data_IF_921342601063
#
_entry.id   IF_921342601063
#
_cell.length_a   1.000
_cell.length_b   1.000
_cell.length_c   1.000
_cell.angle_alpha   90.00
_cell.angle_beta   90.00
_cell.angle_gamma   90.00
#
_symmetry.space_group_name_H-M   'P 1'
#
loop_
_entity.id
_entity.type
_entity.pdbx_description
1 polymer ?
#
# COMPACT_ATOMS: atom_id res chain seq x y z
N UNK A 1 12.61 -62.55 38.71
CA UNK A 1 11.22 -63.04 37.64
C UNK A 1 10.88 -62.26 36.38
N UNK A 2 11.16 -62.49 34.81
CA UNK A 2 10.22 -63.53 34.26
C UNK A 2 9.22 -62.90 34.40
N UNK A 3 9.09 -61.86 33.26
CA UNK A 3 7.76 -61.58 32.40
C UNK A 3 7.63 -60.53 31.58
N UNK A 4 7.94 -60.20 30.13
CA UNK A 4 7.24 -60.19 28.76
C UNK A 4 6.61 -59.02 28.64
N UNK A 5 6.74 -58.42 27.67
CA UNK A 5 6.46 -57.57 26.25
C UNK A 5 4.98 -58.03 26.09
N UNK A 6 4.71 -56.38 25.82
CA UNK A 6 3.64 -56.59 24.52
C UNK A 6 3.14 -55.37 23.94
N UNK A 7 3.95 -54.49 22.60
CA UNK A 7 2.35 -53.46 21.86
C UNK A 7 1.83 -52.17 21.96
N UNK A 8 1.94 -51.16 21.44
CA UNK A 8 1.75 -50.54 20.49
C UNK A 8 0.85 -50.36 20.28
N UNK A 9 0.41 -48.77 20.40
CA UNK A 9 -0.62 -47.59 19.89
C UNK A 9 0.40 -46.31 19.17
N UNK A 10 1.34 -46.86 17.73
CA UNK A 10 1.24 -46.22 17.05
C UNK A 10 0.00 -44.96 17.05
N UNK A 11 -0.30 -43.57 17.65
CA UNK A 11 -1.22 -42.71 16.57
C UNK A 11 -0.47 -42.02 15.83
N UNK A 12 -0.26 -42.71 14.56
CA UNK A 12 0.29 -41.56 13.74
C UNK A 12 -0.62 -40.04 13.17
N UNK A 13 -0.39 -39.45 14.10
CA UNK A 13 -1.01 -37.73 14.10
C UNK A 13 -0.03 -37.40 12.86
N UNK A 14 -0.65 -38.01 11.52
CA UNK A 14 0.27 -36.78 9.93
C UNK A 14 -0.22 -35.95 10.35
N UNK A 15 0.42 -34.98 10.64
CA UNK A 15 0.55 -33.02 10.60
C UNK A 15 0.57 -32.86 8.77
N UNK A 16 -0.71 -33.04 8.38
CA UNK A 16 -0.94 -32.54 7.22
C UNK A 16 -0.76 -30.73 7.44
N UNK A 17 0.30 -30.55 7.16
CA UNK A 17 1.13 -29.43 6.78
C UNK A 17 0.59 -29.43 5.07
N UNK A 18 -1.28 -28.32 5.62
CA UNK A 18 -1.53 -28.22 3.94
C UNK A 18 -0.43 -27.03 3.36
N UNK A 19 -0.06 -27.50 2.37
CA UNK A 19 0.85 -26.36 1.32
C UNK A 19 -0.59 -25.37 0.96
N UNK A 20 -0.94 -24.62 1.61
CA UNK A 20 -1.52 -23.17 0.97
C UNK A 20 -0.22 -22.75 -0.20
N UNK A 21 -0.78 -23.14 -0.83
CA UNK A 21 -0.31 -22.31 -2.62
C UNK A 21 -1.16 -21.09 -2.51
N UNK A 22 -0.19 -20.10 -2.20
CA UNK A 22 -0.56 -18.76 -2.42
C UNK A 22 -0.21 -18.77 -3.43
N UNK A 23 -1.65 -18.49 -4.63
CA UNK A 23 -1.55 -18.29 -6.29
C UNK A 23 -1.69 -16.56 -5.74
N UNK A 24 0.11 -17.08 -6.09
CA UNK A 24 -0.08 -14.94 -6.25
C UNK A 24 -0.67 -14.67 -8.08
N UNK A 25 -1.49 -14.10 -7.32
CA UNK A 25 -2.02 -13.35 -8.61
C UNK A 25 -1.28 -12.26 -9.64
N UNK A 26 -1.13 -12.61 -10.68
CA UNK A 26 -0.19 -11.96 -12.08
C UNK A 26 -0.80 -11.04 -11.97
N UNK A 27 0.55 -9.65 -12.16
CA UNK A 27 -0.12 -8.54 -12.47
C UNK A 27 -1.06 -8.60 -13.78
N UNK A 28 -2.02 -7.21 -13.90
CA UNK A 28 -2.88 -7.59 -15.09
C UNK A 28 -2.67 -6.27 -15.74
N UNK A 29 -1.85 -4.95 -14.94
CA UNK A 29 -1.39 -4.01 -15.40
C UNK A 29 0.28 -3.61 -15.38
N UNK A 30 0.65 -2.63 -16.51
CA UNK A 30 2.12 -2.56 -16.35
C UNK A 30 2.51 -1.05 -14.83
N UNK A 31 3.25 -0.81 -14.80
CA UNK A 31 3.40 -0.14 -14.13
C UNK A 31 3.48 1.14 -14.61
N UNK A 32 2.85 2.25 -13.79
CA UNK A 32 2.44 3.72 -14.34
C UNK A 32 4.23 4.54 -14.08
N UNK A 33 4.38 5.33 -15.26
CA UNK A 33 5.58 6.00 -15.47
C UNK A 33 6.10 7.53 -15.41
N UNK A 34 6.77 7.97 -15.22
CA UNK A 34 6.70 9.40 -15.56
C UNK A 34 6.23 10.32 -13.78
N UNK A 35 6.25 9.37 -12.94
CA UNK A 35 5.70 9.82 -12.07
C UNK A 35 6.28 11.76 -11.30
N UNK A 36 5.39 12.67 -11.23
CA UNK A 36 5.85 13.48 -10.12
C UNK A 36 5.23 14.08 -8.99
N UNK A 37 5.94 14.76 -8.41
CA UNK A 37 5.10 15.01 -7.12
C UNK A 37 5.63 16.56 -7.14
N UNK A 38 4.68 17.30 -7.22
CA UNK A 38 4.53 18.63 -6.92
C UNK A 38 3.79 19.46 -6.37
N UNK A 39 4.62 20.17 -5.17
CA UNK A 39 3.83 21.22 -4.17
C UNK A 39 3.13 21.83 -5.21
N UNK A 40 1.50 22.43 -4.78
CA UNK A 40 0.80 23.64 -5.20
C UNK A 40 0.08 24.02 -4.02
N UNK A 41 0.76 24.82 -3.84
CA UNK A 41 -0.38 25.75 -2.31
C UNK A 41 -0.42 25.31 -1.36
N UNK A 42 -1.64 24.48 -1.28
CA UNK A 42 -1.71 23.71 0.01
C UNK A 42 -2.01 21.91 -0.18
N UNK A 43 -1.67 21.54 -0.71
CA UNK A 43 -1.34 20.25 -1.39
C UNK A 43 -0.02 19.70 -2.52
N UNK A 44 0.21 18.21 -2.19
CA UNK A 44 0.89 17.67 -3.51
C UNK A 44 0.05 17.19 -4.34
N UNK A 45 0.55 17.47 -5.52
CA UNK A 45 0.16 16.95 -7.12
C UNK A 45 0.84 16.02 -7.24
N UNK A 46 0.43 15.02 -7.51
CA UNK A 46 0.85 13.70 -7.81
C UNK A 46 0.55 13.74 -9.71
N UNK A 47 1.44 13.39 -10.11
CA UNK A 47 1.21 13.60 -12.28
C UNK A 47 2.04 12.14 -12.50
N UNK A 48 1.39 10.97 -13.54
CA UNK A 48 1.82 10.71 -14.03
C UNK A 48 1.85 9.85 -15.30
N UNK A 49 2.20 9.25 -16.29
CA UNK A 49 1.49 8.95 -17.60
C UNK A 49 0.77 8.01 -17.83
N UNK A 50 -0.39 8.16 -18.37
CA UNK A 50 -1.78 7.20 -18.62
C UNK A 50 -1.15 5.46 -18.64
N UNK A 51 -2.00 5.15 -17.93
CA UNK A 51 -2.12 3.47 -18.12
C UNK A 51 -3.35 2.82 -18.44
N UNK A 52 -2.17 2.15 -20.29
CA UNK A 52 -3.87 1.84 -20.92
C UNK A 52 -4.53 0.43 -20.07
N UNK A 53 -5.55 0.51 -19.93
CA UNK A 53 -6.77 -0.31 -19.06
C UNK A 53 -7.26 -0.12 -17.72
N UNK A 54 -5.94 0.83 -17.02
CA UNK A 54 -6.65 1.29 -15.93
C UNK A 54 -7.98 2.05 -15.53
N UNK A 55 -8.40 1.92 -14.53
CA UNK A 55 -9.63 2.56 -13.96
C UNK A 55 -9.58 3.73 -12.92
N UNK A 56 -8.53 3.01 -12.05
CA UNK A 56 -7.91 4.40 -10.98
C UNK A 56 -6.06 3.96 -10.74
N UNK A 57 -6.28 4.35 -9.85
CA UNK A 57 -4.35 4.29 -9.25
C UNK A 57 -4.34 4.11 -7.65
N UNK A 58 -3.93 3.69 -7.15
CA UNK A 58 -3.27 4.36 -5.66
C UNK A 58 -1.78 4.44 -5.50
N UNK A 59 -1.91 6.19 -4.98
CA UNK A 59 -0.36 6.60 -4.92
C UNK A 59 -0.34 6.35 -3.06
N UNK A 60 0.59 5.71 -3.28
CA UNK A 60 1.05 4.99 -1.72
C UNK A 60 2.41 5.70 -1.41
N UNK A 61 2.60 6.71 -0.33
CA UNK A 61 3.25 7.77 0.18
C UNK A 61 3.96 6.75 1.57
N UNK A 62 5.31 7.20 1.36
CA UNK A 62 6.19 7.21 2.97
C UNK A 62 6.08 8.60 3.22
N UNK A 63 6.62 8.74 4.65
CA UNK A 63 6.66 9.90 5.26
C UNK A 63 7.75 9.53 6.33
N UNK A 64 9.00 10.19 6.62
CA UNK A 64 10.05 9.91 7.60
C UNK A 64 9.59 11.16 8.66
N UNK A 65 9.34 10.10 9.84
CA UNK A 65 9.23 11.46 10.87
C UNK A 65 10.65 11.37 12.23
N UNK A 66 11.14 10.43 12.09
CA UNK A 66 12.50 10.76 13.17
C UNK A 66 13.34 9.55 12.36
N UNK A 67 14.68 10.36 12.39
CA UNK A 67 15.62 8.83 12.37
C UNK A 67 16.68 8.73 10.78
N UNK A 68 16.00 7.91 10.11
CA UNK A 68 16.77 7.48 8.42
C UNK A 68 15.79 6.52 7.77
N UNK A 69 15.71 6.09 6.25
CA UNK A 69 14.82 5.68 5.90
C UNK A 69 14.92 3.90 5.95
N UNK A 70 16.39 3.60 6.79
CA UNK A 70 16.51 2.44 7.37
C UNK A 70 15.99 1.77 8.52
N UNK A 71 16.30 2.80 9.23
CA UNK A 71 16.03 2.82 11.18
C UNK A 71 15.29 3.51 11.50
N UNK A 72 14.57 4.47 11.02
CA UNK A 72 13.76 5.80 11.13
C UNK A 72 11.93 5.05 11.63
N UNK A 73 11.52 6.04 12.24
CA UNK A 73 9.78 5.60 12.37
C UNK A 73 9.07 6.14 10.47
N UNK A 74 8.75 5.70 10.18
CA UNK A 74 8.31 5.96 8.93
C UNK A 74 6.40 5.67 8.50
N UNK A 75 5.81 7.16 8.60
CA UNK A 75 4.26 6.84 8.44
C UNK A 75 3.90 6.33 6.54
N UNK A 76 3.04 5.53 6.48
CA UNK A 76 3.11 4.85 5.09
C UNK A 76 1.27 4.91 5.40
N UNK A 77 1.07 6.24 4.05
CA UNK A 77 -0.65 6.34 3.54
C UNK A 77 -0.96 5.87 2.47
N UNK A 78 -2.05 5.88 1.85
CA UNK A 78 -2.25 5.50 0.64
C UNK A 78 -3.55 6.21 0.12
N UNK A 79 -3.42 6.88 -0.71
CA UNK A 79 -4.85 7.84 -1.38
C UNK A 79 -5.09 7.33 -2.60
N UNK A 80 -5.82 6.84 -3.07
CA UNK A 80 -6.54 6.84 -4.26
C UNK A 80 -7.32 7.22 -5.16
N UNK A 81 -7.41 7.24 -6.56
CA UNK A 81 -8.04 8.09 -6.95
C UNK A 81 -10.03 7.53 -7.37
N UNK A 82 -9.69 6.92 -6.43
CA UNK A 82 -11.19 5.97 -6.40
C UNK A 82 -11.80 7.04 -5.14
N UNK A 83 -11.27 7.75 -4.55
CA UNK A 83 -11.68 8.51 -3.13
C UNK A 83 -11.12 9.94 -3.01
N UNK A 84 -10.74 10.35 -4.67
CA UNK A 84 -10.36 11.24 -4.77
C UNK A 84 -11.25 12.80 -4.37
N UNK A 85 -10.38 13.70 -3.55
CA UNK A 85 -11.60 15.15 -3.12
C UNK A 85 -11.23 16.27 -4.20
N UNK A 86 -10.19 16.14 -4.37
CA UNK A 86 -9.79 17.58 -5.72
C UNK A 86 -11.06 17.41 -6.97
N UNK A 87 -11.75 16.80 -6.97
CA UNK A 87 -12.81 16.76 -8.15
C UNK A 87 -12.73 16.18 -9.45
N UNK A 88 -11.31 15.73 -9.88
CA UNK A 88 -10.94 14.94 -10.93
C UNK A 88 -11.98 13.52 -11.19
N UNK A 89 -11.85 13.00 -12.08
CA UNK A 89 -12.29 11.44 -12.76
C UNK A 89 -11.48 10.26 -11.97
N UNK A 90 -12.13 9.62 -11.47
CA UNK A 90 -11.52 8.30 -10.75
C UNK A 90 -10.42 7.90 -11.49
N UNK A 91 -10.93 7.59 -12.92
CA UNK A 91 -9.65 7.24 -14.13
C UNK A 91 -8.53 8.35 -14.66
N UNK A 92 -8.20 9.02 -14.36
CA UNK A 92 -7.35 10.06 -14.46
C UNK A 92 -6.22 9.50 -13.59
N UNK A 93 -5.22 10.09 -14.44
CA UNK A 93 -3.42 9.94 -14.05
C UNK A 93 -2.62 11.13 -13.40
N UNK A 94 -3.86 11.67 -12.53
CA UNK A 94 -3.10 12.55 -11.57
C UNK A 94 -4.25 12.31 -10.01
N UNK A 95 -3.24 12.67 -9.20
CA UNK A 95 -4.40 13.23 -7.85
C UNK A 95 -3.79 14.36 -7.01
N UNK A 96 -4.68 14.83 -7.13
CA UNK A 96 -3.92 16.08 -6.01
C UNK A 96 -4.66 15.50 -4.57
N UNK A 97 -3.57 15.96 -3.46
CA UNK A 97 -3.80 15.33 -1.93
C UNK A 97 -3.69 16.79 -0.95
N UNK A 98 -4.45 16.90 -0.84
CA UNK A 98 -4.18 18.43 0.48
C UNK A 98 -3.17 18.19 1.67
N UNK A 99 -2.40 18.57 1.85
CA UNK A 99 -1.82 18.89 3.14
C UNK A 99 -2.67 18.35 4.64
N UNK A 100 -3.21 18.44 5.02
CA UNK A 100 -4.52 18.29 5.61
C UNK A 100 -5.10 16.44 5.62
N UNK A 101 -4.85 15.67 4.59
CA UNK A 101 -5.14 14.53 4.65
C UNK A 101 -3.60 13.89 4.74
N UNK A 102 -2.28 14.17 4.99
CA UNK A 102 -1.35 14.03 5.70
C UNK A 102 -0.79 13.49 6.86
N UNK A 103 -2.03 13.14 7.62
CA UNK A 103 -2.66 12.74 9.04
C UNK A 103 -2.23 11.68 9.38
N UNK A 104 -1.61 11.36 10.89
CA UNK A 104 -1.28 10.55 11.41
C UNK A 104 -1.46 10.18 12.90
N UNK A 105 -2.48 9.51 13.41
CA UNK A 105 -2.89 9.34 14.63
C UNK A 105 -1.53 8.68 15.68
N UNK A 106 -0.84 9.16 16.22
CA UNK A 106 0.07 8.75 17.05
C UNK A 106 0.32 8.42 18.44
N UNK A 107 -1.11 8.74 19.04
CA UNK A 107 -0.99 8.23 20.30
C UNK A 107 -2.29 7.78 20.11
N UNK A 108 -2.95 6.89 18.90
CA UNK A 108 -4.61 5.87 19.04
C UNK A 108 -5.64 6.46 19.67
N UNK A 109 -5.37 7.71 20.13
CA UNK A 109 -6.81 7.92 20.74
C UNK A 109 -7.66 8.72 19.89
N UNK A 110 -9.24 7.99 19.40
CA UNK A 110 -9.95 8.78 18.52
C UNK A 110 -10.52 9.87 18.93
N UNK A 111 -10.25 10.32 20.48
CA UNK A 111 -10.77 11.48 20.79
C UNK A 111 -9.86 12.65 20.00
N UNK A 112 -8.72 12.77 20.28
CA UNK A 112 -7.76 13.88 19.60
C UNK A 112 -8.00 14.01 18.05
N UNK A 113 -7.96 15.11 17.46
CA UNK A 113 -7.67 15.05 15.80
C UNK A 113 -6.19 14.70 15.52
N UNK A 114 -6.28 13.72 14.43
CA UNK A 114 -4.74 12.97 13.91
C UNK A 114 -3.38 14.23 13.97
N UNK A 115 -2.23 13.49 13.80
CA UNK A 115 -1.26 14.57 14.01
C UNK A 115 -1.00 15.00 12.61
N UNK A 116 -0.74 16.31 12.20
CA UNK A 116 -0.31 16.83 11.18
C UNK A 116 1.27 15.96 10.45
N UNK A 117 1.64 15.32 9.51
CA UNK A 117 2.35 15.18 9.47
C UNK A 117 3.61 16.40 8.72
N UNK A 118 4.87 15.99 8.59
CA UNK A 118 5.68 17.26 8.09
C UNK A 118 6.74 16.21 7.55
N UNK A 119 8.25 16.58 6.81
CA UNK A 119 9.52 16.65 7.02
C UNK A 119 9.37 15.80 5.27
N UNK A 120 10.31 14.91 5.39
CA UNK A 120 11.12 13.94 3.73
C UNK A 120 10.14 12.98 3.54
N UNK A 121 9.49 13.54 2.00
CA UNK A 121 8.20 12.12 1.51
C UNK A 121 8.94 11.83 0.69
N UNK A 122 8.16 10.07 0.45
CA UNK A 122 8.40 9.36 -1.35
C UNK A 122 6.82 9.21 -1.22
N UNK A 123 6.90 9.12 -2.53
CA UNK A 123 5.47 8.10 -3.24
C UNK A 123 5.75 7.48 -4.41
N UNK A 124 5.01 6.55 -4.35
CA UNK A 124 5.25 5.76 -5.35
C UNK A 124 3.69 5.23 -6.10
N UNK A 125 3.48 5.38 -7.59
CA UNK A 125 1.81 4.76 -7.68
C UNK A 125 1.72 3.24 -9.00
N UNK A 126 0.92 2.92 -8.32
CA UNK A 126 0.23 1.96 -8.85
C UNK A 126 -1.03 1.91 -9.85
N UNK A 127 -1.42 1.35 -10.99
CA UNK A 127 -2.16 0.93 -11.62
C UNK A 127 -3.21 0.05 -11.62
N UNK A 128 -4.39 0.61 -11.31
CA UNK A 128 -5.23 -0.56 -10.85
C UNK A 128 -6.45 -0.68 -11.98
N UNK A 129 -7.58 -1.46 -12.19
CA UNK A 129 -8.60 -1.66 -13.42
C UNK A 129 -9.38 -2.65 -12.01
N UNK A 130 -10.33 -2.05 -11.43
CA UNK A 130 -11.13 -2.67 -10.61
C UNK A 130 -11.83 -4.08 -11.16
N UNK A 131 -11.80 -4.95 -9.97
CA UNK A 131 -11.57 -6.37 -10.18
C UNK A 131 -13.28 -7.15 -10.96
N UNK A 132 -13.25 -7.82 -11.91
CA UNK A 132 -14.50 -8.23 -12.05
C UNK A 132 -14.38 -8.95 -10.36
N UNK A 133 -15.75 -9.52 -10.55
CA UNK A 133 -16.89 -9.58 -9.06
C UNK A 133 -15.99 -10.91 -8.44
N UNK A 134 -14.77 -11.47 -8.51
CA UNK A 134 -14.31 -12.36 -8.25
C UNK A 134 -12.37 -11.79 -8.00
N UNK A 135 -12.05 -10.93 -7.96
CA UNK A 135 -10.78 -10.55 -8.29
C UNK A 135 -10.25 -9.94 -7.07
N UNK A 136 -9.72 -10.48 -5.84
CA UNK A 136 -9.09 -9.74 -4.37
C UNK A 136 -8.20 -8.88 -4.08
N UNK A 137 -6.87 -8.96 -4.84
CA UNK A 137 -5.85 -8.25 -5.05
C UNK A 137 -5.27 -8.46 -6.49
N UNK A 138 -4.76 -7.24 -6.94
CA UNK A 138 -4.12 -6.91 -8.06
C UNK A 138 -2.86 -6.58 -7.85
N UNK A 139 -1.70 -7.80 -7.69
CA UNK A 139 -0.23 -7.73 -7.56
C UNK A 139 0.81 -7.21 -9.01
N UNK A 140 -0.34 -5.28 -9.32
CA UNK A 140 0.21 -4.99 -9.97
C UNK A 140 1.39 -3.92 -9.71
N UNK A 141 2.71 -3.89 -10.25
CA UNK A 141 4.00 -3.11 -9.78
C UNK A 141 3.57 -1.60 -9.99
N UNK A 142 3.96 -0.66 -9.18
CA UNK A 142 4.36 0.27 -8.76
C UNK A 142 5.68 1.04 -9.72
N UNK A 143 5.15 2.47 -9.91
CA UNK A 143 6.14 3.05 -10.36
C UNK A 143 7.37 3.38 -9.67
N UNK A 144 8.75 3.83 -10.18
CA UNK A 144 9.82 4.18 -9.96
C UNK A 144 9.39 5.23 -8.73
N UNK A 145 9.99 5.53 -7.79
CA UNK A 145 9.93 6.64 -6.36
C UNK A 145 9.80 7.91 -7.05
N UNK A 146 8.92 9.43 -6.38
CA UNK A 146 8.92 10.20 -6.69
C UNK A 146 9.37 10.82 -4.84
N UNK A 147 9.58 11.86 -5.16
CA UNK A 147 10.46 12.53 -3.98
C UNK A 147 9.73 14.10 -3.64
N UNK A 148 9.79 14.04 -2.23
CA UNK A 148 9.52 15.31 -1.94
C UNK A 148 9.15 16.08 -0.14
N UNK A 149 8.85 17.07 0.14
CA UNK A 149 8.89 17.53 1.50
C UNK A 149 7.80 18.04 1.62
N UNK A 150 7.09 17.95 2.97
CA UNK A 150 6.08 18.14 3.54
C UNK A 150 6.23 19.44 4.56
N UNK A 151 5.37 20.32 4.33
CA UNK A 151 5.97 21.59 5.09
C UNK A 151 5.89 21.41 6.91
#
# INVERSE_FOLDING_TARGET
MKKTILISLIVGITLMFGSWAMAASKPTLPAPTGLTCTLDGDSVYFDWDDVAGAKKYSVDVEVLISGTWDEGVIVKLSFGTSDRTDGGLMGESDLDVLFTDFVYDFDGDSLTPPDQLSGEAMAKVKALNPPGKGVKSQNNPFSDWCYFTLP
#
